data_IF_053443511032
#
_entry.id   IF_053443511032
#
_cell.length_a   1.000
_cell.length_b   1.000
_cell.length_c   1.000
_cell.angle_alpha   90.00
_cell.angle_beta   90.00
_cell.angle_gamma   90.00
#
_symmetry.space_group_name_H-M   'P 1'
#
loop_
_entity.id
_entity.type
_entity.pdbx_description
1 polymer ?
#
# COMPACT_ATOMS: atom_id res chain seq x y z
N UNK A 1 3.71 -20.74 5.65
CA UNK A 1 3.85 -19.01 5.22
C UNK A 1 3.28 -18.49 4.71
N UNK A 2 2.27 -17.71 4.51
CA UNK A 2 1.67 -17.43 3.38
C UNK A 2 2.43 -16.07 2.71
N UNK A 3 2.23 -15.88 1.52
CA UNK A 3 3.01 -14.36 0.66
C UNK A 3 2.19 -13.49 1.25
N UNK A 4 2.76 -12.48 1.43
CA UNK A 4 2.09 -11.00 1.38
C UNK A 4 2.14 -10.71 0.40
N UNK A 5 1.09 -9.88 -0.71
CA UNK A 5 1.09 -8.93 -1.33
C UNK A 5 0.29 -7.74 -1.13
N UNK A 6 0.94 -6.41 -1.09
CA UNK A 6 0.21 -5.28 -1.10
C UNK A 6 -0.17 -4.11 -2.01
N UNK A 7 -1.48 -3.98 -1.78
CA UNK A 7 -2.03 -3.43 -3.35
C UNK A 7 -2.07 -1.99 -2.83
N UNK A 8 -3.25 -0.77 -3.63
CA UNK A 8 -3.35 0.49 -3.36
C UNK A 8 -4.91 0.43 -2.74
N UNK A 9 -6.27 0.02 -3.81
CA UNK A 9 -6.89 -0.26 -3.60
C UNK A 9 -7.82 -1.61 -3.19
N UNK A 10 -9.53 -1.38 -2.42
CA UNK A 10 -9.45 -2.67 -1.48
C UNK A 10 -10.27 -3.74 -2.95
N UNK A 11 -10.80 -2.74 -4.06
CA UNK A 11 -10.71 -3.69 -5.27
C UNK A 11 -10.00 -4.55 -6.06
N UNK A 12 -8.82 -3.96 -5.79
CA UNK A 12 -7.57 -4.62 -6.45
C UNK A 12 -7.32 -5.87 -5.51
N UNK A 13 -7.14 -5.72 -4.66
CA UNK A 13 -7.34 -6.77 -3.32
C UNK A 13 -8.30 -7.64 -3.47
N UNK A 14 -9.62 -7.70 -3.52
CA UNK A 14 -10.49 -8.46 -3.85
C UNK A 14 -10.47 -9.33 -4.99
N UNK A 15 -10.20 -8.77 -6.43
CA UNK A 15 -9.82 -9.90 -7.66
C UNK A 15 -8.80 -10.34 -7.35
N UNK A 16 -7.66 -10.00 -6.94
CA UNK A 16 -5.94 -10.67 -7.66
C UNK A 16 -6.22 -12.16 -6.03
N UNK A 17 -6.92 -11.70 -4.98
CA UNK A 17 -7.10 -12.65 -4.29
C UNK A 17 -7.49 -14.02 -4.70
N UNK A 18 -9.05 -13.35 -5.52
CA UNK A 18 -9.47 -14.77 -6.30
C UNK A 18 -8.47 -14.84 -7.25
N UNK A 19 -7.86 -14.66 -7.56
CA UNK A 19 -6.74 -15.38 -8.50
C UNK A 19 -6.03 -15.88 -7.98
N UNK A 20 -5.42 -15.57 -7.14
CA UNK A 20 -3.61 -16.30 -6.69
C UNK A 20 -4.20 -17.24 -5.34
N UNK A 21 -5.69 -17.43 -4.62
CA UNK A 21 -6.05 -18.45 -3.54
C UNK A 21 -5.55 -18.12 -1.73
N UNK A 22 -5.34 -19.22 -1.19
CA UNK A 22 -5.19 -19.25 0.13
C UNK A 22 -3.98 -18.97 0.56
N UNK A 23 -2.63 -19.50 -0.21
CA UNK A 23 -1.41 -19.31 -0.24
C UNK A 23 -0.88 -17.58 -0.35
N UNK A 24 -1.78 -16.79 -0.61
CA UNK A 24 -1.24 -15.84 -0.88
C UNK A 24 -2.38 -14.98 0.52
N UNK A 25 -1.50 -14.04 1.31
CA UNK A 25 -2.33 -12.88 1.46
C UNK A 25 -2.32 -11.30 0.87
N UNK A 26 -3.56 -10.82 0.11
CA UNK A 26 -3.19 -9.63 -0.67
C UNK A 26 -3.83 -8.95 0.21
N UNK A 27 -3.79 -7.86 1.02
CA UNK A 27 -4.13 -6.54 1.51
C UNK A 27 -3.82 -5.19 0.89
N UNK A 28 -5.01 -3.95 1.36
CA UNK A 28 -5.03 -3.27 0.02
C UNK A 28 -4.61 -1.63 1.60
N UNK A 29 -3.63 -1.08 0.74
CA UNK A 29 -3.07 0.05 1.61
C UNK A 29 -4.31 1.24 1.43
N UNK A 30 -5.16 1.22 0.97
CA UNK A 30 -5.83 2.08 0.92
C UNK A 30 -5.28 3.64 0.66
N UNK A 31 -4.20 3.70 0.07
CA UNK A 31 -3.77 4.70 -0.57
C UNK A 31 -2.21 5.31 -0.14
N UNK A 32 -2.02 6.53 0.09
CA UNK A 32 -0.92 6.80 0.93
C UNK A 32 -0.56 6.46 2.02
N UNK A 33 0.17 5.56 2.78
CA UNK A 33 0.92 5.67 4.32
C UNK A 33 1.60 6.80 4.86
N UNK A 34 2.59 7.40 4.01
CA UNK A 34 2.90 8.24 4.24
C UNK A 34 2.74 9.78 3.14
N UNK A 35 2.80 11.13 3.80
CA UNK A 35 3.16 12.21 2.59
C UNK A 35 4.16 13.29 3.83
N UNK A 36 4.75 13.93 3.05
CA UNK A 36 5.29 15.07 3.65
C UNK A 36 4.47 16.11 4.46
N UNK A 37 4.86 16.99 5.43
CA UNK A 37 3.69 17.55 5.60
C UNK A 37 3.02 18.42 4.83
N UNK A 38 1.45 18.31 5.11
CA UNK A 38 0.25 19.22 4.13
C UNK A 38 0.88 21.34 4.27
N UNK A 39 1.36 21.33 5.48
CA UNK A 39 1.47 22.68 5.50
C UNK A 39 2.86 23.72 5.75
N UNK A 40 3.69 22.56 6.31
CA UNK A 40 5.28 22.94 6.38
C UNK A 40 6.29 22.50 5.27
N UNK A 41 7.05 22.94 5.38
CA UNK A 41 8.63 23.02 4.71
C UNK A 41 8.70 21.42 5.27
N UNK A 42 8.79 20.39 4.25
CA UNK A 42 9.18 18.88 4.57
C UNK A 42 10.15 18.68 4.03
N UNK A 43 11.12 19.97 3.84
CA UNK A 43 12.64 19.18 3.06
C UNK A 43 13.84 20.42 3.67
N UNK A 44 14.70 19.99 4.28
CA UNK A 44 16.00 20.58 4.71
C UNK A 44 16.88 20.96 3.58
N UNK A 45 17.39 21.99 3.15
CA UNK A 45 17.98 22.19 2.41
C UNK A 45 19.81 22.47 2.74
N UNK A 46 20.63 21.96 2.31
CA UNK A 46 21.52 21.95 2.86
C UNK A 46 22.41 22.40 1.77
N UNK A 47 23.51 23.56 2.17
CA UNK A 47 24.26 24.40 1.51
C UNK A 47 25.72 23.70 0.43
#
# INVERSE_FOLDING_TARGET
MKNLIIVESPAKAKTIGNFLGKDYEVIASKGHIRDLPKTSFGIKIED
#
